data_IF_486727369806
#
_entry.id   IF_486727369806
#
_cell.length_a   1.000
_cell.length_b   1.000
_cell.length_c   1.000
_cell.angle_alpha   90.00
_cell.angle_beta   90.00
_cell.angle_gamma   90.00
#
_symmetry.space_group_name_H-M   'P 1'
#
loop_
_entity.id
_entity.type
_entity.pdbx_description
1 polymer ?
#
# COMPACT_ATOMS: atom_id res chain seq x y z
N UNK A 1 -30.81 -9.66 40.06
CA UNK A 1 -30.71 -9.50 38.45
C UNK A 1 -29.51 -8.87 37.97
N UNK A 2 -28.29 -10.18 38.17
CA UNK A 2 -27.12 -9.86 37.96
C UNK A 2 -27.08 -9.59 36.44
N UNK A 3 -26.69 -7.89 35.94
CA UNK A 3 -26.19 -7.69 34.10
C UNK A 3 -25.34 -8.27 33.68
N UNK A 4 -24.76 -9.13 32.82
CA UNK A 4 -23.41 -9.94 32.60
C UNK A 4 -23.01 -8.52 31.56
N UNK A 5 -22.01 -7.82 32.02
CA UNK A 5 -21.20 -7.41 30.50
C UNK A 5 -21.07 -8.42 29.74
N UNK A 6 -20.96 -8.43 28.68
CA UNK A 6 -20.33 -8.88 27.39
C UNK A 6 -19.35 -7.51 27.43
N UNK A 7 -18.05 -7.81 27.62
CA UNK A 7 -16.89 -7.18 27.30
C UNK A 7 -16.55 -8.38 25.56
N UNK A 8 -16.54 -8.31 24.90
CA UNK A 8 -16.32 -8.55 23.47
C UNK A 8 -15.21 -7.95 23.60
N UNK A 9 -14.22 -8.95 23.68
CA UNK A 9 -12.33 -8.77 23.01
C UNK A 9 -12.45 -8.99 22.19
N UNK A 10 -12.43 -7.87 21.11
CA UNK A 10 -12.03 -7.75 19.29
C UNK A 10 -10.53 -8.23 19.94
N UNK A 11 -10.12 -9.57 20.21
CA UNK A 11 -8.87 -9.71 19.16
C UNK A 11 -8.60 -9.09 18.03
N UNK A 12 -8.09 -8.06 17.68
CA UNK A 12 -7.54 -7.86 16.78
C UNK A 12 -6.57 -8.82 15.93
N UNK A 13 -7.11 -9.79 15.27
CA UNK A 13 -5.78 -10.90 15.36
C UNK A 13 -5.24 -10.30 13.98
N UNK A 14 -3.68 -9.45 14.08
CA UNK A 14 -3.02 -8.68 14.04
C UNK A 14 -1.86 -10.30 13.34
N UNK A 15 -2.28 -10.69 11.95
CA UNK A 15 -1.53 -11.17 11.41
C UNK A 15 -0.74 -10.27 10.40
N UNK A 16 0.68 -10.62 9.79
CA UNK A 16 1.38 -10.00 9.27
C UNK A 16 0.94 -8.97 8.62
N UNK A 17 0.47 -7.52 8.24
CA UNK A 17 0.50 -7.08 7.13
C UNK A 17 0.98 -7.61 6.50
N UNK A 18 0.76 -7.39 4.97
CA UNK A 18 1.68 -7.95 4.08
C UNK A 18 2.44 -6.73 2.98
N UNK A 19 3.90 -7.09 3.23
CA UNK A 19 4.65 -5.63 2.00
C UNK A 19 5.12 -6.58 1.03
N UNK A 20 5.23 -6.05 -0.08
CA UNK A 20 5.47 -6.20 -1.25
C UNK A 20 6.49 -4.99 -2.06
N UNK A 21 7.91 -5.54 -2.28
CA UNK A 21 8.69 -4.66 -2.67
C UNK A 21 8.07 -4.55 -4.57
N UNK A 22 8.05 -3.64 -4.94
CA UNK A 22 7.77 -3.25 -6.15
C UNK A 22 9.37 -3.54 -6.82
N UNK A 23 8.59 -4.35 -8.35
CA UNK A 23 10.32 -3.94 -9.37
C UNK A 23 10.96 -2.42 -9.53
N UNK A 24 12.11 -2.70 -9.96
CA UNK A 24 12.68 -1.24 -10.13
C UNK A 24 12.01 -0.16 -11.35
N UNK A 25 11.80 -1.12 -12.28
CA UNK A 25 11.05 -0.35 -13.38
C UNK A 25 9.73 -1.03 -13.87
N UNK A 26 8.40 -0.06 -13.40
CA UNK A 26 7.22 -0.35 -13.33
C UNK A 26 6.86 0.44 -15.09
N UNK A 27 7.29 -0.07 -16.35
CA UNK A 27 6.65 0.25 -17.34
C UNK A 27 5.41 -0.75 -17.85
N UNK A 28 4.84 -0.24 -19.33
CA UNK A 28 3.72 -0.94 -19.51
C UNK A 28 4.40 -2.47 -19.83
N UNK A 29 4.87 -2.73 -20.28
CA UNK A 29 5.28 -4.40 -19.53
C UNK A 29 5.28 -4.87 -18.83
N UNK A 30 5.49 -4.45 -17.61
CA UNK A 30 5.50 -4.90 -16.06
C UNK A 30 4.05 -4.92 -15.45
N UNK A 31 3.14 -4.24 -16.61
CA UNK A 31 1.69 -3.47 -15.91
C UNK A 31 0.95 -5.05 -15.35
N UNK A 32 0.56 -5.78 -16.40
CA UNK A 32 -0.13 -7.18 -16.54
C UNK A 32 0.67 -8.30 -14.68
N UNK A 33 2.19 -7.73 -14.48
CA UNK A 33 2.56 -8.69 -13.60
C UNK A 33 2.23 -8.27 -12.27
N UNK A 34 2.56 -6.66 -12.38
CA UNK A 34 2.20 -5.33 -11.06
C UNK A 34 0.62 -5.80 -10.60
N UNK A 35 -0.28 -5.86 -11.76
CA UNK A 35 -1.81 -6.18 -11.33
C UNK A 35 -1.68 -7.35 -10.88
N UNK A 36 -1.25 -8.71 -11.42
CA UNK A 36 -1.56 -10.26 -10.57
C UNK A 36 -0.74 -10.08 -9.36
N UNK A 37 0.60 -9.12 -8.77
CA UNK A 37 1.36 -9.27 -7.75
C UNK A 37 0.57 -8.32 -6.32
N UNK A 38 -0.26 -7.49 -7.11
CA UNK A 38 -0.83 -6.99 -6.10
C UNK A 38 -2.42 -7.49 -6.09
N UNK A 39 -2.77 -7.99 -6.46
CA UNK A 39 -4.49 -9.08 -6.40
C UNK A 39 -3.82 -10.30 -5.24
N UNK A 40 -2.27 -10.90 -5.98
CA UNK A 40 -2.14 -11.87 -4.84
C UNK A 40 -1.84 -12.03 -3.44
N UNK A 41 -1.30 -10.30 -3.85
CA UNK A 41 -0.82 -9.78 -1.93
C UNK A 41 -2.40 -9.28 -1.35
N UNK A 42 -3.40 -9.13 -1.80
CA UNK A 42 -4.74 -8.36 -1.51
C UNK A 42 -5.12 -10.11 -0.97
N UNK A 43 -4.98 -10.78 -1.62
CA UNK A 43 -5.56 -12.55 -1.24
C UNK A 43 -4.79 -13.18 -0.15
N UNK A 44 -3.41 -12.56 0.06
CA UNK A 44 -2.60 -12.66 1.16
C UNK A 44 -2.78 -12.13 2.28
N UNK A 45 -3.16 -10.89 2.13
CA UNK A 45 -3.10 -9.47 3.40
C UNK A 45 -4.22 -10.14 3.79
N UNK A 46 -5.71 -10.68 3.41
CA UNK A 46 -6.62 -10.28 4.00
C UNK A 46 -7.41 -8.96 4.27
N UNK A 47 -7.76 -9.44 6.52
CA UNK A 47 -8.33 -8.15 6.20
C UNK A 47 -7.31 -7.31 7.19
N UNK A 48 -5.80 -7.19 7.09
CA UNK A 48 -4.66 -6.82 7.60
C UNK A 48 -4.15 -5.85 6.90
N UNK A 49 -4.34 -5.85 5.17
CA UNK A 49 -4.23 -5.19 4.54
C UNK A 49 -3.22 -5.52 3.50
N UNK A 50 -2.20 -4.48 2.58
CA UNK A 50 -1.15 -4.68 2.09
C UNK A 50 -1.05 -3.32 1.86
N UNK A 51 0.61 -3.87 1.95
CA UNK A 51 1.35 -1.98 1.39
C UNK A 51 2.76 -2.35 0.22
N UNK A 52 2.84 -1.32 -0.48
CA UNK A 52 3.48 -1.65 -1.32
C UNK A 52 5.16 -0.61 -1.42
N UNK A 53 5.78 -1.49 -0.87
CA UNK A 53 7.35 -0.74 -0.65
C UNK A 53 7.59 -0.62 -2.32
N UNK A 54 8.03 0.57 -2.09
CA UNK A 54 8.38 1.76 -3.70
C UNK A 54 9.94 2.37 -3.74
N UNK A 55 10.68 2.02 -2.20
CA UNK A 55 11.71 2.43 -2.52
C UNK A 55 13.02 2.54 -3.13
N UNK A 56 12.99 1.11 -4.09
CA UNK A 56 13.83 0.75 -5.35
C UNK A 56 13.21 0.97 -6.72
N UNK A 57 12.26 1.68 -6.98
CA UNK A 57 11.44 2.36 -7.81
C UNK A 57 11.99 3.61 -9.05
N UNK A 58 13.14 2.84 -9.92
CA UNK A 58 13.95 4.01 -10.75
C UNK A 58 12.80 4.25 -11.53
N UNK A 59 11.77 4.34 -12.24
CA UNK A 59 10.65 4.57 -13.48
C UNK A 59 9.33 3.73 -13.29
N UNK A 60 8.24 4.78 -13.30
CA UNK A 60 7.01 4.31 -13.21
C UNK A 60 6.25 4.87 -14.76
N UNK A 61 5.88 4.34 -15.12
CA UNK A 61 5.16 4.71 -16.69
C UNK A 61 3.65 4.49 -16.35
N UNK A 62 2.93 5.36 -17.19
CA UNK A 62 1.76 5.72 -17.24
C UNK A 62 0.62 4.80 -16.37
N UNK A 63 0.55 3.74 -17.36
CA UNK A 63 -0.29 2.38 -16.72
C UNK A 63 -0.27 1.78 -15.70
N UNK A 64 1.39 1.27 -15.34
CA UNK A 64 1.43 1.04 -14.51
C UNK A 64 1.14 1.77 -13.10
N UNK A 65 1.42 3.48 -12.77
CA UNK A 65 0.68 4.33 -12.19
C UNK A 65 -0.28 4.09 -11.97
N UNK A 66 -1.61 4.46 -13.06
CA UNK A 66 -2.87 3.92 -13.23
C UNK A 66 -3.22 2.87 -12.23
N UNK A 67 -2.54 1.71 -12.13
CA UNK A 67 -3.20 0.07 -11.93
C UNK A 67 -2.37 0.69 -10.23
N UNK A 68 -1.03 1.00 -9.96
CA UNK A 68 -1.14 1.68 -8.16
C UNK A 68 -2.01 2.30 -7.43
N UNK A 69 -2.59 3.60 -8.00
CA UNK A 69 -3.72 4.57 -7.82
C UNK A 69 -5.38 3.74 -7.70
N UNK A 70 -5.35 2.51 -8.69
CA UNK A 70 -6.92 2.06 -8.86
C UNK A 70 -6.30 0.89 -7.71
N UNK A 71 -5.46 0.69 -6.78
CA UNK A 71 -4.74 -0.91 -6.39
C UNK A 71 -5.89 0.24 -4.78
N UNK A 72 -5.44 1.27 -4.90
CA UNK A 72 -5.68 1.74 -3.06
C UNK A 72 -5.10 1.27 -2.07
N UNK A 73 -4.16 0.42 -2.55
CA UNK A 73 -2.52 -0.03 -1.39
C UNK A 73 -1.84 0.92 -1.29
N UNK A 74 -1.65 1.29 0.28
CA UNK A 74 -0.61 2.12 0.52
C UNK A 74 0.95 1.90 0.21
N UNK A 75 1.15 3.01 -0.42
CA UNK A 75 2.81 3.59 -0.62
C UNK A 75 3.87 3.75 0.26
N UNK A 76 4.59 2.36 0.60
CA UNK A 76 5.60 2.46 1.61
C UNK A 76 6.92 3.12 0.99
N UNK A 77 7.86 3.95 1.97
CA UNK A 77 8.81 4.57 1.20
C UNK A 77 8.95 5.20 -0.38
N UNK A 78 8.09 5.77 -0.72
CA UNK A 78 8.61 6.14 -2.07
C UNK A 78 9.77 6.87 -2.58
N UNK A 79 10.32 6.55 -3.87
CA UNK A 79 11.00 6.69 -4.18
C UNK A 79 10.95 8.24 -4.88
N UNK A 80 11.97 9.12 -5.28
CA UNK A 80 11.52 10.35 -5.46
C UNK A 80 11.10 10.42 -7.18
N UNK A 81 11.72 9.33 -7.97
CA UNK A 81 10.71 9.18 -9.38
C UNK A 81 9.28 8.69 -8.96
N UNK A 82 8.74 7.66 -8.25
CA UNK A 82 7.41 7.71 -7.64
C UNK A 82 7.02 9.15 -7.18
N UNK A 83 7.74 9.53 -6.52
CA UNK A 83 6.73 11.03 -6.05
C UNK A 83 6.99 11.72 -7.03
N UNK A 84 7.58 11.96 -7.93
CA UNK A 84 7.63 13.36 -8.88
C UNK A 84 6.80 12.32 -10.10
N UNK A 85 6.60 11.35 -9.94
CA UNK A 85 4.99 10.87 -10.92
C UNK A 85 3.93 11.01 -10.34
N UNK A 86 3.45 10.89 -9.33
CA UNK A 86 2.67 10.74 -8.96
C UNK A 86 1.66 12.23 -8.90
N UNK A 87 2.68 13.45 -8.80
CA UNK A 87 2.69 14.83 -8.59
C UNK A 87 2.40 15.07 -9.73
N UNK A 88 3.18 14.49 -10.81
CA UNK A 88 2.80 14.80 -12.83
C UNK A 88 1.38 14.17 -12.94
N UNK A 89 1.25 13.17 -12.91
CA UNK A 89 -0.52 12.80 -12.98
C UNK A 89 -1.69 13.31 -12.02
N UNK A 90 -1.00 14.36 -11.16
CA UNK A 90 -2.23 14.65 -10.42
C UNK A 90 -2.69 13.99 -9.28
N UNK A 91 -2.06 13.21 -9.17
CA UNK A 91 -2.71 11.55 -8.36
C UNK A 91 -1.55 11.99 -6.58
N UNK A 92 -1.11 13.36 -6.52
CA UNK A 92 0.15 13.30 -5.35
C UNK A 92 -0.84 12.41 -4.05
N UNK A 93 -1.89 13.06 -3.79
CA UNK A 93 -3.16 12.84 -2.97
C UNK A 93 -2.99 11.13 -2.20
N UNK A 94 -2.64 10.57 -3.32
CA UNK A 94 -2.48 9.33 -2.90
C UNK A 94 -0.80 8.25 -2.39
N UNK A 95 -0.27 9.49 -2.86
CA UNK A 95 1.03 9.33 -1.67
C UNK A 95 0.84 9.37 -0.15
N UNK A 96 0.42 8.11 0.39
CA UNK A 96 0.04 7.88 1.90
C UNK A 96 1.26 8.33 2.57
N UNK A 97 1.22 9.86 3.19
CA UNK A 97 2.14 9.80 4.11
C UNK A 97 2.08 9.03 5.31
N UNK A 98 3.27 8.42 5.59
CA UNK A 98 3.33 7.58 6.97
C UNK A 98 2.41 8.41 8.10
N UNK A 99 1.39 8.32 8.51
CA UNK A 99 0.73 8.82 9.67
C UNK A 99 2.43 8.35 10.99
N UNK A 100 3.32 9.29 11.30
CA UNK A 100 4.16 9.70 12.25
C UNK A 100 3.62 10.38 13.44
N UNK A 101 2.65 9.70 14.42
CA UNK A 101 1.86 9.71 15.50
C UNK A 101 3.22 10.29 16.06
N UNK A 102 3.01 12.07 16.57
CA UNK A 102 3.96 12.85 17.80
C UNK A 102 4.45 11.74 18.48
N UNK A 103 5.67 11.32 18.45
CA UNK A 103 5.94 11.19 20.09
C UNK A 103 6.08 12.13 20.92
N UNK A 104 4.81 12.56 21.82
CA UNK A 104 4.44 13.17 22.84
C UNK A 104 5.25 13.15 23.91
N UNK A 105 6.72 14.01 23.71
CA UNK A 105 7.69 13.91 25.14
C UNK A 105 7.23 14.64 26.36
#
# INVERSE_FOLDING_TARGET
MAAASLSTSIESGAGPAVCVTLPERLDTAAAFALKGMIEQAKEQGGANGVSLDSSGVAYVGGLCLQILVASGCPLVSPSEQVKEAYSLFGTGEFLSEPLTLPVEQ
#
